data_IF_441292874930
#
_entry.id   IF_441292874930
#
_cell.length_a   1.000
_cell.length_b   1.000
_cell.length_c   1.000
_cell.angle_alpha   90.00
_cell.angle_beta   90.00
_cell.angle_gamma   90.00
#
_symmetry.space_group_name_H-M   'P 1'
#
loop_
_entity.id
_entity.type
_entity.pdbx_description
1 polymer ?
#
# COMPACT_ATOMS: atom_id res chain seq x y z
N UNK A 1 24.27 2.99 14.45
CA UNK A 1 23.61 3.22 13.60
C UNK A 1 22.42 3.99 14.06
N UNK A 2 22.45 5.33 14.10
CA UNK A 2 21.55 6.26 14.97
C UNK A 2 20.38 6.58 13.07
N UNK A 3 18.86 6.76 13.35
CA UNK A 3 18.22 7.00 12.40
C UNK A 3 18.56 8.46 12.44
N UNK A 4 17.87 9.46 11.30
CA UNK A 4 17.73 10.67 11.02
C UNK A 4 17.37 11.16 12.61
N UNK A 5 17.15 12.60 12.76
CA UNK A 5 16.55 13.14 13.61
C UNK A 5 14.95 13.64 13.35
N UNK A 6 15.06 13.51 12.11
CA UNK A 6 12.94 13.65 11.69
C UNK A 6 12.56 12.62 11.15
N UNK A 7 13.28 11.07 11.18
CA UNK A 7 12.44 9.47 11.32
C UNK A 7 12.80 8.71 12.39
N UNK A 8 13.29 9.59 13.95
CA UNK A 8 14.38 8.28 14.48
C UNK A 8 14.14 7.07 15.04
N UNK A 9 12.42 6.96 14.85
CA UNK A 9 12.16 5.58 15.18
C UNK A 9 11.87 4.23 13.69
N UNK A 10 12.22 5.47 12.73
CA UNK A 10 11.60 4.99 11.20
C UNK A 10 12.37 4.61 10.11
N UNK A 11 13.35 4.36 10.52
CA UNK A 11 14.96 3.78 9.23
C UNK A 11 14.98 2.20 9.01
N UNK A 12 15.89 2.28 8.11
CA UNK A 12 16.35 0.85 7.70
C UNK A 12 17.62 1.43 7.04
N UNK A 13 18.85 0.30 7.79
CA UNK A 13 20.40 0.35 6.84
C UNK A 13 19.89 0.17 5.51
N UNK A 14 20.30 0.78 4.35
CA UNK A 14 20.30 0.38 2.72
C UNK A 14 21.94 0.43 2.95
N UNK A 15 21.90 -1.55 2.60
CA UNK A 15 22.75 -1.93 1.99
C UNK A 15 24.02 -1.28 0.94
N UNK A 16 23.33 -0.60 -0.16
CA UNK A 16 23.92 -0.27 -1.13
C UNK A 16 24.60 1.15 -0.79
N UNK A 17 24.42 1.87 0.20
CA UNK A 17 24.68 3.35 0.76
C UNK A 17 25.30 2.78 1.81
N UNK A 18 25.30 2.18 2.91
CA UNK A 18 25.64 2.12 3.72
C UNK A 18 24.93 3.03 5.05
N UNK A 19 24.28 3.22 4.65
CA UNK A 19 22.89 4.39 4.83
C UNK A 19 21.94 4.36 6.03
N UNK A 20 21.15 4.80 7.12
CA UNK A 20 20.02 5.01 7.38
C UNK A 20 19.07 5.23 6.42
N UNK A 21 17.86 4.75 5.97
CA UNK A 21 17.17 5.36 5.47
C UNK A 21 16.08 5.57 5.77
N UNK A 22 15.39 6.46 5.96
CA UNK A 22 13.98 6.63 6.73
C UNK A 22 12.74 6.13 5.65
N UNK A 23 11.90 5.10 6.36
CA UNK A 23 11.15 4.41 5.92
C UNK A 23 10.46 5.06 4.90
N UNK A 24 10.02 6.41 4.78
CA UNK A 24 8.95 6.89 3.71
C UNK A 24 10.10 7.66 3.17
N UNK A 25 11.21 7.89 2.55
CA UNK A 25 11.82 8.45 1.88
C UNK A 25 12.13 7.11 0.52
N UNK A 26 11.79 6.82 0.50
CA UNK A 26 11.94 6.00 -1.05
C UNK A 26 10.47 6.19 -2.03
N UNK A 27 10.74 5.48 -3.44
CA UNK A 27 9.61 5.98 -4.14
C UNK A 27 8.57 4.65 -3.44
N UNK A 28 7.08 4.87 -3.71
CA UNK A 28 5.75 5.18 -3.43
C UNK A 28 5.07 5.84 -2.80
N UNK A 29 3.84 5.88 -1.91
CA UNK A 29 3.26 6.56 -1.13
C UNK A 29 3.52 6.13 0.59
N UNK A 30 3.67 7.23 1.18
CA UNK A 30 3.60 7.22 2.48
C UNK A 30 2.97 8.48 3.14
N UNK A 31 2.31 8.37 4.42
CA UNK A 31 1.12 9.33 4.92
C UNK A 31 0.14 9.79 4.38
N UNK A 32 -0.11 11.11 4.60
CA UNK A 32 -1.66 11.70 4.31
C UNK A 32 -1.81 12.46 2.72
N UNK A 33 -1.76 12.22 1.73
CA UNK A 33 -0.80 11.20 0.88
C UNK A 33 0.34 11.75 0.25
N UNK A 34 1.84 11.67 0.48
CA UNK A 34 2.95 12.13 -0.12
C UNK A 34 3.66 11.07 -0.81
N UNK A 35 3.82 10.92 -2.30
CA UNK A 35 4.15 10.30 -2.91
C UNK A 35 5.60 10.66 -3.52
N UNK A 36 6.72 9.55 -3.72
CA UNK A 36 8.05 9.59 -4.03
C UNK A 36 7.95 9.09 -5.02
N UNK A 37 8.17 10.03 -6.88
CA UNK A 37 8.52 8.96 -7.81
C UNK A 37 9.59 8.44 -8.08
N UNK A 38 8.95 7.70 -9.05
CA UNK A 38 10.23 7.27 -9.62
C UNK A 38 12.44 7.83 -10.21
N UNK A 39 11.22 8.91 -10.26
CA UNK A 39 12.20 9.93 -10.57
C UNK A 39 13.06 10.37 -9.16
N UNK A 40 12.26 10.24 -8.32
CA UNK A 40 13.00 10.86 -6.78
C UNK A 40 12.17 11.89 -6.43
N UNK A 41 10.92 12.63 -7.43
CA UNK A 41 10.80 14.25 -7.01
C UNK A 41 9.75 13.57 -5.78
N UNK A 42 9.51 14.34 -4.63
CA UNK A 42 8.17 14.42 -4.19
C UNK A 42 6.86 14.95 -4.23
N UNK A 43 6.19 14.55 -4.58
CA UNK A 43 4.56 15.60 -4.61
C UNK A 43 3.35 15.32 -3.13
N UNK A 44 2.56 16.50 -2.42
CA UNK A 44 1.35 15.76 -2.20
C UNK A 44 0.67 15.84 -3.19
N UNK A 45 -0.43 14.82 -3.11
CA UNK A 45 -1.39 14.66 -3.86
C UNK A 45 -3.11 14.51 -3.22
N UNK A 46 -3.47 15.22 -2.81
CA UNK A 46 -4.91 15.20 -2.20
C UNK A 46 -6.02 14.63 -2.68
N UNK A 47 -5.92 14.64 -4.32
CA UNK A 47 -6.98 14.06 -5.15
C UNK A 47 -8.38 14.63 -5.03
N UNK A 48 -9.37 13.38 -4.29
CA UNK A 48 -10.67 13.77 -4.55
C UNK A 48 -11.20 12.52 -3.38
N UNK A 49 -11.98 12.73 -2.51
CA UNK A 49 -12.98 11.79 -1.52
C UNK A 49 -13.58 10.71 -2.29
N UNK A 50 -13.85 9.36 -1.90
CA UNK A 50 -14.37 8.34 -2.13
C UNK A 50 -14.52 8.09 -3.83
N UNK A 51 -12.90 8.58 -4.49
CA UNK A 51 -12.41 8.23 -5.73
C UNK A 51 -11.09 7.58 -5.97
N UNK A 52 -10.92 7.08 -7.26
CA UNK A 52 -9.96 5.88 -7.64
C UNK A 52 -9.23 6.47 -8.65
N UNK A 53 -7.57 6.47 -8.20
CA UNK A 53 -6.70 6.93 -8.59
C UNK A 53 -5.52 6.39 -9.93
N UNK A 54 -4.78 5.94 -10.80
CA UNK A 54 -3.89 5.71 -10.95
C UNK A 54 -3.15 6.36 -11.40
N UNK A 55 -2.08 5.27 -9.44
CA UNK A 55 -0.57 5.88 -8.91
C UNK A 55 1.20 4.76 -9.87
N UNK A 56 0.34 3.87 -10.43
CA UNK A 56 1.54 3.24 -11.57
C UNK A 56 0.50 2.58 -12.74
N UNK A 57 1.50 2.85 -13.87
CA UNK A 57 0.65 2.70 -14.84
C UNK A 57 2.00 1.83 -16.21
N UNK A 58 1.97 0.50 -16.80
CA UNK A 58 2.43 0.16 -17.30
C UNK A 58 1.71 -1.00 -18.36
N UNK A 59 1.79 -1.09 -19.48
CA UNK A 59 1.40 -1.87 -20.93
C UNK A 59 0.47 -3.00 -20.21
N UNK A 60 1.05 -4.05 -19.09
CA UNK A 60 0.49 -4.97 -18.72
C UNK A 60 0.12 -4.82 -17.08
N UNK A 61 0.66 -4.30 -15.90
CA UNK A 61 0.18 -3.50 -14.92
C UNK A 61 -0.69 -2.20 -14.93
N UNK A 62 -1.57 -2.07 -14.11
CA UNK A 62 -2.04 -0.71 -13.00
C UNK A 62 -2.29 -0.80 -11.98
N UNK A 63 -1.67 -0.23 -11.34
CA UNK A 63 -1.64 -0.20 -9.87
C UNK A 63 -2.57 1.21 -9.38
N UNK A 64 -3.80 1.23 -8.83
CA UNK A 64 -5.05 1.75 -8.57
C UNK A 64 -4.95 2.14 -6.93
N UNK A 65 -5.10 3.37 -6.87
CA UNK A 65 -5.69 3.85 -5.09
C UNK A 65 -6.59 4.26 -4.84
N UNK A 66 -7.58 4.02 -4.26
CA UNK A 66 -9.07 4.32 -3.87
C UNK A 66 -8.63 5.57 -2.76
N UNK A 67 -9.18 6.29 -2.49
CA UNK A 67 -9.38 7.52 -1.37
C UNK A 67 -10.29 7.91 -1.27
N UNK A 68 -9.92 7.70 0.52
CA UNK A 68 -11.46 7.97 1.16
C UNK A 68 -11.46 9.61 1.85
N UNK A 69 -12.05 10.17 2.52
CA UNK A 69 -11.77 11.55 2.53
C UNK A 69 -12.60 12.30 3.70
N UNK A 70 -12.39 13.17 4.54
CA UNK A 70 -13.63 14.01 5.22
C UNK A 70 -13.66 15.44 4.30
N UNK A 71 -14.89 15.98 4.48
CA UNK A 71 -15.05 17.68 3.80
C UNK A 71 -15.71 18.33 4.73
N UNK A 72 -16.01 19.58 4.75
CA UNK A 72 -17.02 20.45 5.11
C UNK A 72 -16.78 20.86 6.96
N UNK A 73 -15.65 20.31 7.21
CA UNK A 73 -15.48 20.87 9.03
C UNK A 73 -14.94 22.68 9.06
N UNK A 74 -15.42 23.27 9.91
CA UNK A 74 -15.23 24.52 9.99
C UNK A 74 -13.91 25.05 9.46
N UNK A 75 -13.57 25.09 8.72
CA UNK A 75 -11.64 25.81 8.25
C UNK A 75 -11.10 25.22 7.30
N UNK A 76 -12.16 24.10 7.05
CA UNK A 76 -11.55 23.34 6.10
C UNK A 76 -11.94 23.74 4.81
N UNK A 77 -10.74 24.01 3.50
CA UNK A 77 -10.86 24.89 2.43
C UNK A 77 -10.82 23.95 1.44
N UNK A 78 -10.46 22.74 1.70
CA UNK A 78 -10.48 21.45 0.55
C UNK A 78 -10.77 20.07 1.19
N UNK A 79 -10.96 19.28 0.70
CA UNK A 79 -10.75 17.85 1.29
C UNK A 79 -9.42 16.92 2.21
N UNK A 80 -9.32 16.72 3.11
CA UNK A 80 -8.16 15.67 3.26
C UNK A 80 -8.60 14.15 2.72
N UNK A 81 -7.60 13.63 2.53
CA UNK A 81 -8.15 11.97 1.86
C UNK A 81 -6.65 11.44 2.48
N UNK A 82 -7.35 9.54 2.71
CA UNK A 82 -6.14 8.94 2.60
C UNK A 82 -6.47 7.72 1.85
N UNK A 83 -5.15 6.96 1.72
CA UNK A 83 -5.53 5.91 1.28
C UNK A 83 -6.40 4.72 1.87
N UNK A 84 -7.46 4.34 1.09
CA UNK A 84 -8.20 2.98 2.09
C UNK A 84 -7.58 1.51 1.14
N UNK A 85 -7.44 1.89 -0.04
CA UNK A 85 -7.02 0.48 -0.86
C UNK A 85 -6.14 0.78 -1.67
N UNK A 86 -5.77 0.22 -2.18
CA UNK A 86 -4.67 -0.29 -3.55
C UNK A 86 -5.19 -1.67 -4.01
N UNK A 87 -5.44 -1.25 -5.33
CA UNK A 87 -5.46 -2.61 -6.48
C UNK A 87 -4.78 -2.82 -7.16
N UNK A 88 -4.28 -3.88 -7.65
CA UNK A 88 -3.23 -4.24 -8.18
C UNK A 88 -3.80 -4.76 -10.12
N UNK A 89 -4.03 -4.18 -10.59
CA UNK A 89 -4.74 -5.10 -11.81
C UNK A 89 -3.67 -5.48 -13.08
N UNK A 90 -3.83 -6.87 -13.60
CA UNK A 90 -2.55 -7.66 -14.55
C UNK A 90 -3.87 -7.34 -16.01
N UNK A 91 -3.25 -7.72 -16.97
CA UNK A 91 -4.24 -7.51 -18.68
C UNK A 91 -4.63 -8.97 -18.39
N UNK A 92 -3.48 -9.85 -17.89
CA UNK A 92 -4.88 -11.09 -18.39
C UNK A 92 -6.32 -11.36 -17.30
N UNK A 93 -6.31 -10.19 -16.21
CA UNK A 93 -7.52 -10.33 -16.07
C UNK A 93 -7.61 -10.88 -14.35
N UNK A 94 -6.04 -11.11 -13.79
CA UNK A 94 -5.57 -11.48 -12.53
C UNK A 94 -6.26 -10.16 -11.89
N UNK A 95 -6.61 -10.05 -10.58
CA UNK A 95 -7.00 -8.70 -9.73
C UNK A 95 -6.42 -8.70 -7.97
N UNK A 96 -5.04 -7.99 -7.58
CA UNK A 96 -5.01 -8.19 -6.29
C UNK A 96 -5.81 -6.85 -5.74
N UNK A 97 -6.71 -7.36 -4.83
CA UNK A 97 -7.51 -6.14 -3.99
C UNK A 97 -6.82 -6.19 -2.64
N UNK A 98 -5.86 -4.85 -1.95
CA UNK A 98 -5.62 -4.79 -0.62
C UNK A 98 -6.36 -3.84 -0.12
N UNK A 99 -7.51 -3.58 0.94
CA UNK A 99 -7.86 -2.58 1.58
C UNK A 99 -8.54 -2.73 2.92
N UNK A 100 -8.57 -1.30 3.40
CA UNK A 100 -9.38 -1.44 4.76
C UNK A 100 -10.59 -1.42 4.59
N UNK A 101 -11.50 -1.84 5.74
CA UNK A 101 -12.98 -2.41 5.48
C UNK A 101 -13.23 -1.00 6.40
N UNK A 102 -14.57 -0.33 5.84
CA UNK A 102 -15.25 1.31 6.34
C UNK A 102 -15.63 0.64 7.17
N UNK A 103 -15.28 1.18 9.08
CA UNK A 103 -16.25 1.20 9.61
C UNK A 103 -16.87 2.62 10.63
N UNK A 104 -17.52 2.48 11.45
CA UNK A 104 -18.04 3.83 11.63
C UNK A 104 -17.18 4.13 12.96
N UNK A 105 -16.75 3.01 13.88
CA UNK A 105 -15.80 3.51 14.95
C UNK A 105 -14.89 2.02 14.76
N UNK A 106 -13.23 2.39 15.05
CA UNK A 106 -12.04 1.73 15.08
C UNK A 106 -12.26 0.79 16.54
N UNK A 107 -12.14 -0.24 16.14
CA UNK A 107 -12.04 -1.42 17.17
C UNK A 107 -10.95 -2.41 17.19
N UNK A 108 -9.59 -2.16 17.50
CA UNK A 108 -8.66 -3.15 17.63
C UNK A 108 -8.93 -4.38 17.75
N UNK A 109 -9.47 -4.90 18.26
CA UNK A 109 -9.68 -6.12 18.12
C UNK A 109 -10.08 -6.75 16.70
N UNK A 110 -10.57 -6.07 16.11
CA UNK A 110 -11.71 -6.60 14.68
C UNK A 110 -10.34 -6.39 13.53
N UNK A 111 -10.50 -7.51 12.75
CA UNK A 111 -9.82 -7.62 11.60
C UNK A 111 -10.10 -6.90 10.41
N UNK A 112 -9.40 -5.66 10.37
CA UNK A 112 -9.91 -4.67 9.17
C UNK A 112 -9.49 -4.45 8.13
N UNK A 113 -8.30 -5.33 7.48
CA UNK A 113 -8.00 -5.82 6.59
C UNK A 113 -8.64 -6.63 5.62
N UNK A 114 -8.82 -6.02 4.58
CA UNK A 114 -9.20 -6.66 3.41
C UNK A 114 -8.54 -7.16 2.39
N UNK A 115 -8.11 -8.50 1.74
CA UNK A 115 -7.25 -8.80 1.00
C UNK A 115 -8.68 -10.12 -0.35
N UNK A 116 -7.97 -9.78 -1.28
CA UNK A 116 -9.04 -10.59 -2.57
C UNK A 116 -7.35 -10.59 -3.60
N UNK A 117 -7.73 -11.80 -4.32
CA UNK A 117 -7.24 -12.44 -4.65
C UNK A 117 -8.13 -13.32 -6.69
N UNK A 118 -8.31 -11.86 -7.35
CA UNK A 118 -9.52 -12.41 -8.65
C UNK A 118 -10.97 -12.19 -8.05
N UNK A 119 -11.52 -11.56 -6.87
CA UNK A 119 -12.59 -11.52 -6.24
C UNK A 119 -12.49 -12.46 -5.27
N UNK A 120 -12.02 -14.05 -4.96
CA UNK A 120 -11.53 -14.63 -3.57
C UNK A 120 -11.05 -14.23 -2.80
N UNK A 121 -11.75 -14.10 -1.44
CA UNK A 121 -10.40 -14.12 -0.15
C UNK A 121 -9.74 -14.31 0.23
N UNK A 122 -8.43 -13.80 0.80
CA UNK A 122 -7.22 -14.38 1.02
C UNK A 122 -6.92 -14.46 2.41
N UNK A 123 -7.24 -15.52 3.09
CA UNK A 123 -7.13 -15.17 4.73
C UNK A 123 -5.93 -15.79 4.91
N UNK A 124 -5.24 -14.59 5.73
CA UNK A 124 -3.90 -14.83 6.13
C UNK A 124 -3.98 -15.27 7.59
N UNK A 125 -2.83 -16.19 8.19
CA UNK A 125 -2.54 -16.83 9.78
C UNK A 125 -2.88 -15.61 10.68
N UNK A 126 -3.70 -15.28 11.67
CA UNK A 126 -3.66 -14.90 12.34
C UNK A 126 -2.10 -14.33 13.45
N UNK A 127 -1.57 -15.32 13.38
CA UNK A 127 -0.11 -15.05 14.34
C UNK A 127 1.19 -15.07 13.05
N UNK A 128 2.27 -14.90 13.29
CA UNK A 128 3.48 -14.99 12.68
C UNK A 128 3.47 -14.64 11.62
N UNK A 129 4.77 -14.70 11.01
CA UNK A 129 4.74 -14.93 9.10
C UNK A 129 3.55 -15.30 8.18
N UNK A 130 2.80 -14.85 8.42
CA UNK A 130 1.66 -15.12 7.37
C UNK A 130 1.89 -15.28 6.13
N UNK A 131 1.79 -16.64 5.71
CA UNK A 131 2.19 -17.15 4.19
C UNK A 131 1.01 -17.82 3.38
N UNK A 132 0.29 -16.59 2.03
CA UNK A 132 -0.65 -17.75 1.38
C UNK A 132 -0.33 -18.05 -0.21
N UNK A 133 -0.82 -18.89 -0.54
CA UNK A 133 -0.37 -18.96 -1.65
C UNK A 133 -2.37 -19.53 -2.84
N UNK A 134 -2.42 -19.21 -3.44
CA UNK A 134 -3.38 -19.58 -4.62
C UNK A 134 -3.25 -21.10 -4.35
N UNK A 135 -4.15 -21.96 -4.21
CA UNK A 135 -4.39 -23.25 -4.93
C UNK A 135 -4.47 -23.58 -6.40
N UNK A 136 -4.77 -22.46 -6.80
CA UNK A 136 -4.97 -22.44 -8.59
C UNK A 136 -3.56 -22.14 -9.12
N UNK A 137 -2.38 -21.83 -8.26
CA UNK A 137 -1.05 -22.39 -8.98
C UNK A 137 -0.70 -23.57 -8.25
N UNK A 138 -0.30 -24.68 -9.45
CA UNK A 138 0.57 -25.14 -8.45
C UNK A 138 1.91 -24.90 -7.90
N UNK A 139 2.65 -24.88 -6.92
CA UNK A 139 3.87 -24.33 -6.62
C UNK A 139 4.66 -24.57 -7.70
N UNK A 140 5.26 -23.52 -8.40
CA UNK A 140 6.55 -23.34 -9.05
C UNK A 140 7.93 -23.63 -8.14
N UNK A 141 7.81 -25.13 -8.11
CA UNK A 141 9.04 -25.77 -7.88
C UNK A 141 10.12 -25.15 -8.10
N UNK A 142 10.82 -24.46 -7.63
CA UNK A 142 11.96 -23.90 -7.95
C UNK A 142 13.20 -25.27 -8.17
N UNK A 143 13.90 -25.09 -9.48
CA UNK A 143 14.24 -26.78 -9.67
C UNK A 143 15.78 -26.72 -8.84
N UNK A 144 15.85 -28.02 -8.19
CA UNK A 144 16.88 -27.85 -7.08
C UNK A 144 18.06 -27.78 -7.78
N UNK A 145 19.03 -27.31 -6.86
CA UNK A 145 20.27 -27.10 -7.17
C UNK A 145 20.86 -28.29 -7.65
N UNK A 146 21.41 -27.90 -8.87
CA UNK A 146 22.52 -29.59 -8.96
C UNK A 146 23.63 -29.51 -8.18
#
# INVERSE_FOLDING_TARGET
MDCPSYCPQSCYANCNTCKPVCVCNTPGACGDPRFIGGDGNTFYFHGHRDADFCVVSNRGIHINAHFIGKSGHNGMSRDFTWIQAIAVLFNDGHRLYVGVRKTGTWDDVVEHLEITLGGEPVHLPAHGTGKWTSSRVPSCQSPAPR
#
